data_IF_604314503538
#
_entry.id   IF_604314503538
#
_cell.length_a   1.000
_cell.length_b   1.000
_cell.length_c   1.000
_cell.angle_alpha   90.00
_cell.angle_beta   90.00
_cell.angle_gamma   90.00
#
_symmetry.space_group_name_H-M   'P 1'
#
loop_
_entity.id
_entity.type
_entity.pdbx_description
1 polymer ?
#
# COMPACT_ATOMS: atom_id res chain seq x y z
N UNK A 1 -6.61 -57.48 -27.55
CA UNK A 1 -6.25 -57.20 -26.33
C UNK A 1 -6.48 -55.89 -25.94
N UNK A 2 -7.61 -55.20 -25.18
CA UNK A 2 -7.19 -54.72 -23.73
C UNK A 2 -5.98 -53.48 -24.00
N UNK A 3 -6.21 -52.44 -23.47
CA UNK A 3 -6.70 -51.53 -22.33
C UNK A 3 -5.47 -51.34 -21.27
N UNK A 4 -5.68 -50.48 -21.16
CA UNK A 4 -4.51 -50.12 -19.95
C UNK A 4 -3.61 -48.92 -20.55
N UNK A 5 -3.53 -47.40 -19.91
CA UNK A 5 -3.30 -47.19 -18.25
C UNK A 5 -2.08 -46.45 -18.16
N UNK A 6 -1.89 -45.63 -18.08
CA UNK A 6 -1.30 -44.88 -17.08
C UNK A 6 -0.06 -45.97 -16.74
N UNK A 7 1.70 -45.49 -16.91
CA UNK A 7 2.80 -45.04 -16.23
C UNK A 7 3.66 -44.13 -16.87
N UNK A 8 4.14 -43.23 -16.05
CA UNK A 8 5.28 -42.47 -16.00
C UNK A 8 5.11 -41.60 -14.61
N UNK A 9 4.86 -41.69 -13.69
CA UNK A 9 5.05 -41.27 -12.24
C UNK A 9 5.54 -42.49 -11.51
N UNK A 10 6.78 -42.04 -10.86
CA UNK A 10 7.69 -42.25 -9.63
C UNK A 10 9.61 -41.88 -10.00
N UNK A 11 9.68 -40.97 -9.14
CA UNK A 11 10.81 -41.20 -8.28
C UNK A 11 12.22 -40.81 -9.18
N UNK A 12 12.50 -39.41 -9.01
CA UNK A 12 13.32 -38.77 -9.02
C UNK A 12 13.52 -37.86 -7.64
N UNK A 13 12.93 -38.33 -6.27
CA UNK A 13 13.89 -37.72 -5.14
C UNK A 13 14.14 -36.15 -5.29
N UNK A 14 12.86 -35.68 -4.13
CA UNK A 14 13.29 -34.29 -3.68
C UNK A 14 14.25 -33.99 -3.12
N UNK A 15 15.08 -33.38 -2.66
CA UNK A 15 15.80 -32.86 -1.94
C UNK A 15 14.86 -31.34 -1.27
N UNK A 16 14.22 -31.97 0.04
CA UNK A 16 13.62 -30.75 1.08
C UNK A 16 14.97 -29.99 1.31
N UNK A 17 14.85 -28.85 0.81
CA UNK A 17 15.74 -27.59 1.74
C UNK A 17 15.04 -26.45 1.67
N UNK A 18 14.20 -25.88 1.90
CA UNK A 18 14.26 -24.62 3.01
C UNK A 18 14.93 -23.42 2.38
N UNK A 19 14.55 -22.56 0.73
CA UNK A 19 14.73 -21.48 0.44
C UNK A 19 13.86 -20.77 0.63
N UNK A 20 12.90 -20.75 1.46
CA UNK A 20 12.33 -19.39 1.87
C UNK A 20 12.50 -18.42 1.71
N UNK A 21 12.77 -18.02 0.47
CA UNK A 21 13.07 -16.46 0.22
C UNK A 21 11.74 -15.67 0.58
N UNK A 22 12.04 -14.89 1.92
CA UNK A 22 11.57 -14.44 3.29
C UNK A 22 11.25 -13.25 2.04
N UNK A 23 9.74 -13.08 1.26
CA UNK A 23 8.87 -12.17 0.21
C UNK A 23 9.57 -10.69 1.20
N UNK A 24 10.58 -9.81 0.67
CA UNK A 24 10.86 -8.29 1.15
C UNK A 24 9.28 -7.68 1.45
N UNK A 25 8.66 -7.35 3.26
CA UNK A 25 7.85 -7.29 3.68
C UNK A 25 7.73 -6.82 5.20
N UNK A 26 8.35 -5.79 5.28
CA UNK A 26 9.34 -4.94 6.56
C UNK A 26 8.35 -4.73 7.82
N UNK A 27 7.15 -4.98 7.89
CA UNK A 27 6.37 -4.93 9.13
C UNK A 27 5.66 -6.21 9.42
N UNK A 28 5.54 -6.05 11.01
CA UNK A 28 5.45 -7.91 11.79
C UNK A 28 4.31 -6.92 12.55
N UNK A 29 3.11 -7.74 12.99
CA UNK A 29 2.38 -7.75 13.99
C UNK A 29 3.36 -7.73 15.54
N UNK A 30 3.23 -6.60 16.22
CA UNK A 30 4.44 -6.76 17.27
C UNK A 30 3.94 -5.82 18.48
N UNK A 31 4.78 -4.99 19.03
CA UNK A 31 4.34 -4.53 20.36
C UNK A 31 5.25 -3.26 20.40
N UNK A 32 4.85 -2.48 20.47
CA UNK A 32 5.52 -0.57 21.03
C UNK A 32 4.98 -0.04 22.26
N UNK A 33 5.58 0.44 23.23
CA UNK A 33 4.79 1.06 24.26
C UNK A 33 4.10 0.46 24.86
N UNK A 34 3.55 -0.98 25.02
CA UNK A 34 3.08 -2.23 25.38
C UNK A 34 1.41 -1.71 24.47
N UNK A 35 1.50 -1.50 23.67
CA UNK A 35 0.41 -1.28 22.92
C UNK A 35 0.73 -2.22 21.37
N UNK A 36 -0.28 -2.84 21.07
CA UNK A 36 0.09 -3.68 19.50
C UNK A 36 0.15 -3.01 18.54
N UNK A 37 1.14 -3.24 17.73
CA UNK A 37 1.09 -2.20 16.49
C UNK A 37 2.20 -2.93 15.62
N UNK A 38 2.38 -2.43 14.29
CA UNK A 38 3.22 -3.02 13.41
C UNK A 38 4.53 -2.85 14.05
N UNK A 39 5.56 -3.24 13.78
CA UNK A 39 6.47 -3.17 14.23
C UNK A 39 8.29 -3.62 12.90
N UNK A 40 8.33 -2.50 12.58
CA UNK A 40 9.46 -2.73 11.35
C UNK A 40 10.60 -3.89 11.83
N UNK A 41 10.75 -4.24 10.86
CA UNK A 41 12.42 -5.01 11.36
C UNK A 41 13.60 -4.06 10.86
N UNK A 42 14.52 -4.44 11.42
CA UNK A 42 15.55 -3.47 11.55
C UNK A 42 15.99 -3.19 10.21
N UNK A 43 15.78 -1.56 9.62
CA UNK A 43 16.45 -0.87 8.59
C UNK A 43 16.98 -1.41 7.70
N UNK A 44 18.26 -1.54 7.99
CA UNK A 44 19.35 -2.23 7.10
C UNK A 44 19.08 -3.75 7.06
N UNK A 45 18.70 -4.66 7.87
CA UNK A 45 18.28 -5.47 7.05
C UNK A 45 17.38 -5.73 5.99
N UNK A 46 15.94 -4.43 6.07
CA UNK A 46 14.90 -4.57 5.25
C UNK A 46 15.85 -3.84 3.63
N UNK A 47 16.71 -3.21 4.11
CA UNK A 47 17.51 -2.54 2.78
C UNK A 47 18.80 -3.13 2.43
N UNK A 48 19.19 -4.08 3.18
CA UNK A 48 19.89 -5.32 2.95
C UNK A 48 18.95 -6.34 1.81
N UNK A 49 17.88 -6.62 1.95
CA UNK A 49 17.02 -7.94 1.01
C UNK A 49 16.61 -7.13 -0.04
N UNK A 50 16.13 -5.42 0.05
CA UNK A 50 15.78 -4.77 -0.98
C UNK A 50 17.13 -4.30 -2.23
N UNK A 51 18.08 -3.53 -1.79
CA UNK A 51 18.71 -2.85 -2.47
C UNK A 51 19.38 -3.84 -3.40
N UNK A 52 19.39 -3.34 -4.71
CA UNK A 52 20.16 -4.16 -5.87
C UNK A 52 20.83 -3.32 -6.33
N UNK A 53 21.68 -3.81 -6.70
CA UNK A 53 23.05 -2.26 -7.68
C UNK A 53 22.48 -2.53 -8.78
N UNK A 54 21.55 -2.95 -9.68
CA UNK A 54 21.04 -2.44 -10.43
C UNK A 54 19.14 -2.07 -10.61
N UNK A 55 19.10 -1.43 -9.20
CA UNK A 55 17.46 -1.00 -8.80
C UNK A 55 17.85 -0.54 -8.00
N UNK A 56 18.22 0.97 -8.61
CA UNK A 56 18.14 2.54 -7.42
C UNK A 56 16.64 2.73 -6.83
N UNK A 57 15.27 2.33 -7.61
CA UNK A 57 14.20 2.59 -7.17
C UNK A 57 13.69 2.02 -6.00
N UNK A 58 15.05 0.82 -5.34
CA UNK A 58 14.38 0.17 -4.20
C UNK A 58 15.50 0.42 -3.33
N UNK A 59 16.11 1.40 -3.44
CA UNK A 59 16.96 2.25 -1.86
C UNK A 59 15.46 2.90 -1.14
N UNK A 60 15.68 2.23 -0.05
CA UNK A 60 14.97 3.09 1.32
C UNK A 60 15.59 3.44 2.31
N UNK A 61 16.69 4.07 2.23
CA UNK A 61 17.59 4.29 3.24
C UNK A 61 17.17 6.54 3.52
N UNK A 62 16.21 6.66 2.75
CA UNK A 62 16.33 7.90 2.86
C UNK A 62 14.20 8.10 3.30
N UNK A 63 13.63 6.59 3.32
CA UNK A 63 12.62 6.89 3.61
C UNK A 63 12.04 6.88 5.27
N UNK A 64 11.34 7.36 5.92
CA UNK A 64 10.76 7.83 7.10
C UNK A 64 9.69 7.19 7.38
N UNK A 65 9.13 5.97 8.24
CA UNK A 65 8.00 5.10 8.31
C UNK A 65 7.40 6.10 9.67
N UNK A 66 6.24 5.45 10.05
CA UNK A 66 5.28 5.79 10.61
C UNK A 66 5.32 5.26 12.06
N UNK A 67 6.01 5.51 13.20
CA UNK A 67 6.37 5.22 14.21
C UNK A 67 5.42 4.07 15.02
N UNK A 68 4.46 4.01 14.92
CA UNK A 68 3.08 3.05 15.03
C UNK A 68 2.40 2.99 13.55
N UNK A 69 1.55 1.83 13.73
CA UNK A 69 0.24 1.68 12.42
C UNK A 69 -0.63 0.79 13.82
N UNK A 70 -1.87 1.79 13.78
CA UNK A 70 -3.10 1.56 14.88
C UNK A 70 -2.97 0.35 14.00
N UNK A 71 -3.58 -0.54 15.56
CA UNK A 71 -4.09 -1.95 15.12
C UNK A 71 -5.10 -1.83 16.35
N UNK A 72 -6.37 -2.86 16.12
CA UNK A 72 -7.11 -2.76 17.20
C UNK A 72 -7.35 -4.03 17.25
N UNK A 73 -7.72 -4.38 18.71
CA UNK A 73 -7.74 -5.95 18.95
C UNK A 73 -9.59 -6.56 18.68
N UNK A 74 -9.98 -7.71 18.56
CA UNK A 74 -11.26 -7.93 18.22
C UNK A 74 -12.35 -7.55 19.42
N UNK A 75 -11.90 -7.12 20.77
CA UNK A 75 -12.61 -6.84 21.46
C UNK A 75 -12.72 -5.23 21.54
N UNK A 76 -12.23 -4.93 20.95
CA UNK A 76 -12.47 -3.09 21.25
C UNK A 76 -12.57 -3.06 19.19
N UNK A 77 -12.97 -3.77 18.12
CA UNK A 77 -13.06 -3.45 16.76
C UNK A 77 -14.64 -3.23 16.92
N UNK A 78 -15.34 -2.33 16.80
CA UNK A 78 -16.89 -2.22 16.13
C UNK A 78 -16.59 -2.90 14.34
N UNK A 79 -17.56 -3.18 13.87
CA UNK A 79 -17.66 -3.78 12.42
C UNK A 79 -17.38 -2.14 11.56
N UNK A 80 -16.69 -1.79 10.55
CA UNK A 80 -16.36 -1.10 9.97
C UNK A 80 -16.18 -1.89 8.72
N UNK A 81 -16.47 -1.16 7.41
CA UNK A 81 -17.30 -1.82 6.17
C UNK A 81 -15.43 -1.69 5.53
N UNK A 82 -14.26 -0.63 6.25
CA UNK A 82 -12.81 -1.07 5.63
C UNK A 82 -12.29 -1.92 6.78
N UNK A 83 -12.44 -2.65 7.61
CA UNK A 83 -11.69 -3.58 8.45
C UNK A 83 -10.97 -4.60 7.62
N UNK A 84 -9.76 -4.57 8.00
CA UNK A 84 -8.66 -5.80 7.62
C UNK A 84 -8.66 -6.73 8.72
N UNK A 85 -8.75 -7.97 8.74
CA UNK A 85 -8.19 -8.78 9.29
C UNK A 85 -6.68 -9.72 9.42
N UNK A 86 -6.01 -8.83 10.55
CA UNK A 86 -4.21 -9.44 10.20
C UNK A 86 -3.83 -10.49 11.16
N UNK A 87 -3.63 -11.79 10.35
CA UNK A 87 -3.42 -12.90 11.24
C UNK A 87 -2.08 -12.43 11.50
N UNK A 88 -1.30 -13.40 12.74
CA UNK A 88 -0.03 -13.48 13.06
C UNK A 88 0.20 -14.27 12.00
N UNK A 89 1.98 -13.34 11.57
CA UNK A 89 2.68 -13.88 11.00
C UNK A 89 2.87 -13.27 10.01
N UNK A 90 1.52 -12.43 8.76
CA UNK A 90 1.24 -11.86 8.17
C UNK A 90 2.35 -10.68 7.97
N UNK A 91 2.78 -10.12 6.68
CA UNK A 91 3.71 -9.39 6.33
C UNK A 91 3.11 -7.94 5.91
N UNK A 92 3.04 -6.62 6.83
CA UNK A 92 2.67 -5.62 5.83
C UNK A 92 3.66 -5.39 5.42
N UNK A 93 3.17 -4.32 4.21
CA UNK A 93 3.73 -3.17 3.47
C UNK A 93 3.49 -1.80 3.98
N UNK A 94 4.44 -0.92 5.09
CA UNK A 94 3.86 -0.06 5.45
C UNK A 94 4.64 1.36 4.37
N UNK A 95 4.30 2.16 3.80
CA UNK A 95 4.19 2.68 3.25
C UNK A 95 4.99 4.22 3.97
N UNK A 96 6.13 4.18 3.59
CA UNK A 96 6.98 5.53 4.23
C UNK A 96 6.77 6.69 3.67
N UNK A 97 7.62 7.66 3.58
CA UNK A 97 7.60 9.56 3.13
C UNK A 97 9.59 9.59 3.56
N UNK A 98 9.14 10.65 3.02
CA UNK A 98 10.76 11.65 3.30
C UNK A 98 10.41 12.63 3.05
N UNK A 99 11.35 13.67 3.89
CA UNK A 99 11.09 15.11 4.33
C UNK A 99 12.78 15.94 4.05
N UNK A 100 13.18 15.35 3.25
CA UNK A 100 14.82 15.79 3.12
C UNK A 100 15.28 15.95 1.68
N UNK A 101 14.80 14.53 0.99
CA UNK A 101 15.32 14.31 -1.15
C UNK A 101 14.24 15.23 -1.38
N UNK A 102 13.99 15.98 -2.64
CA UNK A 102 13.23 16.34 -3.30
C UNK A 102 12.70 15.12 -4.49
N UNK A 103 11.17 15.00 -4.82
CA UNK A 103 10.93 14.37 -5.48
C UNK A 103 11.43 14.33 -6.80
N UNK A 104 11.43 13.50 -7.50
CA UNK A 104 11.93 13.19 -8.79
C UNK A 104 11.63 11.52 -9.39
N UNK A 105 11.95 11.35 -11.06
CA UNK A 105 11.80 9.99 -10.86
C UNK A 105 12.52 9.25 -10.64
N UNK A 106 13.88 9.51 -10.00
CA UNK A 106 14.83 8.97 -8.90
C UNK A 106 14.35 8.60 -7.62
N UNK A 107 12.99 8.75 -7.22
CA UNK A 107 13.23 9.59 -5.69
C UNK A 107 11.70 9.20 -5.74
N UNK A 108 10.72 9.16 -6.60
CA UNK A 108 9.47 8.68 -6.08
C UNK A 108 8.98 7.81 -5.09
N UNK A 109 9.90 6.64 -5.34
CA UNK A 109 9.33 5.60 -4.64
C UNK A 109 9.73 5.64 -3.12
N UNK A 110 10.45 6.94 -2.85
CA UNK A 110 10.50 7.33 -0.81
C UNK A 110 9.30 7.38 -0.34
N UNK A 111 7.72 7.77 -1.03
CA UNK A 111 7.08 8.24 -0.74
C UNK A 111 5.37 7.45 -0.41
N UNK A 112 5.81 6.22 -1.58
CA UNK A 112 4.96 5.16 -1.88
C UNK A 112 5.57 3.60 -1.81
N UNK A 113 4.36 2.61 -1.36
CA UNK A 113 5.00 1.30 -1.38
C UNK A 113 3.61 0.25 -2.19
N UNK A 114 3.72 -0.77 -2.64
CA UNK A 114 2.33 -1.20 -3.37
C UNK A 114 2.51 -2.98 -3.40
N UNK A 115 2.22 -3.37 -4.05
CA UNK A 115 1.94 -4.80 -4.31
C UNK A 115 0.77 -5.27 -5.29
N UNK A 116 1.06 -6.65 -6.09
CA UNK A 116 0.15 -7.10 -6.69
C UNK A 116 -0.11 -8.63 -6.35
N UNK A 117 0.51 -8.61 -4.94
CA UNK A 117 -0.06 -10.13 -4.26
C UNK A 117 -1.38 -9.94 -3.58
N UNK A 118 -1.91 -11.22 -3.57
CA UNK A 118 -2.97 -11.52 -2.57
C UNK A 118 -2.87 -11.32 -1.11
N UNK A 119 -3.55 -10.85 -0.12
CA UNK A 119 -3.45 -10.85 1.07
C UNK A 119 -1.86 -10.12 1.67
N UNK A 120 -1.53 -9.53 1.22
CA UNK A 120 -0.58 -8.80 1.40
C UNK A 120 -1.16 -6.90 1.74
N UNK A 121 -1.16 -6.54 2.65
CA UNK A 121 -1.62 -5.30 2.89
C UNK A 121 -0.48 -4.30 2.59
N UNK A 122 -0.90 -3.27 2.42
CA UNK A 122 -0.23 -2.01 1.94
C UNK A 122 -0.72 -1.05 3.09
N UNK A 123 -0.40 -0.03 3.81
CA UNK A 123 -0.93 0.81 4.46
C UNK A 123 0.16 1.67 5.00
N UNK A 124 -0.22 3.14 5.64
CA UNK A 124 0.19 4.25 6.09
C UNK A 124 -0.67 4.35 7.62
N UNK A 125 -0.33 5.32 8.50
CA UNK A 125 -0.50 5.82 9.23
C UNK A 125 0.00 6.92 9.84
N UNK A 126 -0.65 7.82 10.82
CA UNK A 126 0.19 8.84 11.35
C UNK A 126 -0.63 10.04 10.35
N UNK A 127 -0.91 10.24 9.80
CA UNK A 127 -1.49 11.05 8.87
C UNK A 127 -1.98 12.45 9.23
N UNK A 128 -1.19 13.14 10.18
CA UNK A 128 -1.63 14.48 10.98
C UNK A 128 -1.79 15.70 9.86
N UNK A 129 -1.01 16.08 9.68
CA UNK A 129 -0.57 16.81 8.20
C UNK A 129 -0.23 16.37 6.84
N UNK A 130 0.34 15.36 6.82
CA UNK A 130 0.68 14.34 5.74
C UNK A 130 -1.10 13.95 5.21
N UNK A 131 -0.96 13.67 3.61
CA UNK A 131 -2.37 12.82 3.31
C UNK A 131 -1.62 11.52 2.36
N UNK A 132 -2.73 10.82 2.66
CA UNK A 132 -2.31 9.45 2.37
C UNK A 132 -3.24 9.30 0.93
N UNK A 133 -2.96 8.79 0.00
CA UNK A 133 -3.52 8.11 -0.86
C UNK A 133 -3.46 6.67 -0.96
N UNK A 134 -4.25 5.63 -1.13
CA UNK A 134 -4.81 4.63 -1.42
C UNK A 134 -5.29 4.02 -2.88
N UNK A 135 -4.50 4.16 -4.03
CA UNK A 135 -5.00 3.50 -5.22
C UNK A 135 -5.19 1.83 -5.29
N UNK A 136 -6.18 1.70 -5.56
CA UNK A 136 -7.06 0.61 -6.00
C UNK A 136 -7.46 0.40 -7.70
N UNK A 137 -6.28 -1.52 -8.00
CA UNK A 137 -6.33 -1.09 -9.67
C UNK A 137 -7.17 -2.87 -9.54
N UNK A 138 -7.73 -2.89 -10.24
CA UNK A 138 -8.47 -4.05 -10.89
C UNK A 138 -8.65 -4.17 -12.26
N UNK A 139 -8.94 -5.79 -12.16
CA UNK A 139 -8.85 -6.36 -13.71
C UNK A 139 -10.09 -7.14 -13.62
N UNK A 140 -11.42 -6.44 -14.41
CA UNK A 140 -12.56 -6.91 -14.52
C UNK A 140 -12.85 -7.98 -15.88
N UNK A 141 -13.71 -9.18 -15.68
CA UNK A 141 -14.22 -9.69 -16.42
C UNK A 141 -15.73 -8.70 -17.69
N UNK A 142 -15.02 -8.14 -18.49
CA UNK A 142 -16.10 -7.75 -19.04
C UNK A 142 -17.58 -7.88 -19.10
N UNK A 143 -17.75 -9.14 -19.39
CA UNK A 143 -18.98 -10.33 -19.16
C UNK A 143 -19.58 -10.39 -17.86
N UNK A 144 -19.08 -10.82 -16.88
CA UNK A 144 -19.28 -11.48 -15.62
C UNK A 144 -19.15 -10.44 -14.05
N UNK A 145 -18.56 -9.19 -14.72
CA UNK A 145 -18.04 -8.10 -13.17
C UNK A 145 -17.15 -8.66 -12.51
N UNK A 146 -16.53 -9.81 -12.64
CA UNK A 146 -16.03 -10.47 -11.44
C UNK A 146 -14.59 -9.78 -11.12
N UNK A 147 -14.04 -9.52 -10.38
CA UNK A 147 -12.20 -9.49 -10.59
C UNK A 147 -11.69 -10.68 -10.75
N UNK A 148 -10.13 -10.69 -11.67
CA UNK A 148 -9.88 -11.42 -12.30
C UNK A 148 -8.05 -11.30 -11.78
N UNK A 149 -6.98 -12.02 -12.06
CA UNK A 149 -6.24 -11.53 -11.79
C UNK A 149 -5.25 -10.40 -12.52
N UNK A 150 -3.95 -10.12 -11.78
CA UNK A 150 -3.53 -9.08 -12.50
C UNK A 150 -3.81 -7.96 -11.29
N UNK A 151 -4.68 -7.47 -10.43
CA UNK A 151 -5.04 -6.39 -9.45
C UNK A 151 -3.40 -6.12 -9.18
N UNK A 152 -3.64 -4.89 -8.29
CA UNK A 152 -2.50 -3.58 -8.08
C UNK A 152 -2.99 -2.90 -6.74
N UNK A 153 -1.91 -2.60 -6.20
CA UNK A 153 -2.49 -1.85 -4.93
C UNK A 153 -1.13 -0.92 -4.47
N UNK A 154 -1.20 0.47 -4.53
CA UNK A 154 -0.03 1.30 -4.12
C UNK A 154 -0.83 2.47 -2.94
N UNK A 155 0.06 2.42 -1.73
CA UNK A 155 -0.41 3.52 -0.76
C UNK A 155 0.64 4.53 -1.12
N UNK A 156 0.13 5.97 -1.23
CA UNK A 156 1.16 7.06 -1.00
C UNK A 156 1.52 8.10 0.57
N UNK A 157 2.49 8.38 0.84
CA UNK A 157 2.39 8.99 1.74
C UNK A 157 2.85 10.19 1.42
N UNK A 158 2.11 11.63 1.62
CA UNK A 158 2.58 12.87 1.02
C UNK A 158 2.70 13.63 1.67
N UNK A 159 3.80 14.34 2.25
CA UNK A 159 3.68 16.07 3.12
C UNK A 159 3.39 17.00 2.22
N UNK A 160 2.43 17.76 3.36
CA UNK A 160 1.90 19.20 2.49
C UNK A 160 2.76 19.49 1.59
N UNK A 161 1.93 20.06 0.33
CA UNK A 161 2.79 20.72 -0.77
C UNK A 161 2.88 22.40 -0.22
N UNK A 162 2.75 22.82 0.84
CA UNK A 162 3.79 24.18 1.29
C UNK A 162 5.09 23.46 1.39
N UNK A 163 5.78 22.65 1.47
CA UNK A 163 6.98 22.23 1.69
C UNK A 163 7.41 22.25 -0.15
N UNK A 164 7.69 23.02 -0.60
CA UNK A 164 8.07 23.59 -1.87
C UNK A 164 9.30 23.02 -2.49
N UNK A 165 10.22 23.04 -1.85
CA UNK A 165 11.45 22.72 -1.24
C UNK A 165 11.61 20.55 -1.75
N UNK A 166 10.42 20.07 -1.71
CA UNK A 166 10.18 18.63 -2.23
C UNK A 166 9.42 18.38 -3.37
N UNK A 167 9.15 19.36 -4.41
CA UNK A 167 8.97 19.09 -5.54
C UNK A 167 7.59 18.84 -5.82
N UNK A 168 6.55 19.54 -4.98
CA UNK A 168 5.36 19.20 -5.14
C UNK A 168 4.32 18.35 -7.36
N UNK A 169 5.07 19.39 -7.54
CA UNK A 169 4.91 19.18 -9.15
C UNK A 169 5.00 17.74 -9.38
N UNK A 170 6.18 17.31 -9.18
CA UNK A 170 7.11 15.94 -9.31
C UNK A 170 6.13 15.15 -8.73
N UNK A 171 5.78 14.99 -7.50
CA UNK A 171 5.13 13.97 -6.64
C UNK A 171 3.25 14.11 -7.42
N UNK A 172 3.00 15.41 -8.10
CA UNK A 172 1.97 15.38 -8.71
C UNK A 172 1.77 14.23 -10.19
N UNK A 173 3.42 14.52 -11.05
CA UNK A 173 3.53 13.64 -12.29
C UNK A 173 4.02 12.50 -11.83
N UNK A 174 4.63 11.99 -10.80
CA UNK A 174 4.65 10.44 -10.12
C UNK A 174 3.32 9.60 -10.34
N UNK A 175 2.48 10.47 -9.56
CA UNK A 175 0.75 9.93 -9.17
C UNK A 175 0.63 9.72 -10.28
N UNK A 176 0.34 10.55 -11.71
CA UNK A 176 -0.41 10.69 -13.08
C UNK A 176 0.25 9.57 -13.66
N UNK A 177 1.77 9.51 -13.35
CA UNK A 177 2.33 8.51 -14.36
C UNK A 177 2.55 7.22 -13.88
N UNK A 178 1.89 7.02 -12.44
CA UNK A 178 1.57 5.80 -12.07
C UNK A 178 -0.39 5.17 -12.75
N UNK A 179 -1.07 5.98 -12.84
CA UNK A 179 -2.20 6.50 -13.21
C UNK A 179 -1.94 5.82 -14.38
N UNK A 180 -1.50 6.57 -14.99
CA UNK A 180 -1.26 6.31 -17.08
C UNK A 180 -1.38 5.28 -17.06
N UNK A 181 0.27 4.74 -16.49
CA UNK A 181 0.50 3.20 -16.42
C UNK A 181 -0.48 1.95 -16.39
N UNK A 182 -1.03 2.18 -14.72
CA UNK A 182 -2.24 1.50 -14.83
C UNK A 182 -3.19 1.06 -16.11
N UNK A 183 -3.44 1.93 -16.39
CA UNK A 183 -4.43 2.27 -17.91
C UNK A 183 -4.22 1.57 -19.04
N UNK A 184 -2.81 2.07 -18.98
CA UNK A 184 -2.44 1.39 -20.17
C UNK A 184 -2.29 -0.05 -20.05
N UNK A 185 -2.36 -1.32 -18.95
CA UNK A 185 -1.92 -2.91 -18.41
C UNK A 185 -3.60 -2.96 -18.63
N UNK A 186 -4.64 -1.79 -19.14
CA UNK A 186 -6.53 -2.17 -19.32
C UNK A 186 -6.78 -2.11 -17.67
N UNK A 187 -6.43 -2.09 -16.54
CA UNK A 187 -6.63 -1.81 -14.91
C UNK A 187 -7.91 -0.43 -14.71
N UNK A 188 -8.95 -1.22 -14.18
CA UNK A 188 -9.52 -0.09 -13.47
C UNK A 188 -9.13 0.54 -12.33
N UNK A 189 -9.26 1.48 -12.31
CA UNK A 189 -8.69 2.33 -10.84
C UNK A 189 -9.12 3.48 -10.05
N UNK A 190 -9.69 3.17 -9.06
CA UNK A 190 -10.50 4.10 -8.36
C UNK A 190 -9.25 4.46 -6.74
N UNK A 191 -9.34 4.99 -6.34
CA UNK A 191 -8.44 5.87 -4.75
C UNK A 191 -9.56 5.92 -3.51
N UNK A 192 -8.88 6.27 -2.61
CA UNK A 192 -9.21 6.90 -1.46
C UNK A 192 -8.36 7.45 -0.66
N UNK A 193 -8.55 8.79 0.05
CA UNK A 193 -7.92 9.66 0.59
C UNK A 193 -8.20 9.86 2.02
N UNK A 194 -7.12 9.96 2.90
CA UNK A 194 -7.73 10.32 4.55
C UNK A 194 -6.01 11.06 5.28
N UNK A 195 -6.62 11.46 5.95
CA UNK A 195 -5.38 12.38 6.51
C UNK A 195 -5.73 14.06 6.77
N UNK A 196 -4.53 14.72 6.72
CA UNK A 196 -4.63 16.46 6.54
C UNK A 196 -4.84 16.33 7.97
N UNK A 197 -4.54 18.05 8.18
CA UNK A 197 -5.23 19.24 9.36
C UNK A 197 -6.21 19.50 8.73
N UNK A 198 -7.29 18.93 9.99
CA UNK A 198 -8.96 19.12 9.69
C UNK A 198 -9.13 20.71 10.49
N UNK A 199 -8.38 21.22 10.97
CA UNK A 199 -8.46 22.54 11.70
C UNK A 199 -7.48 23.59 10.89
N UNK A 200 -6.23 23.05 10.20
CA UNK A 200 -5.14 23.98 9.86
C UNK A 200 -5.30 23.73 8.33
N UNK A 201 -5.23 25.20 7.86
CA UNK A 201 -4.90 24.70 6.38
C UNK A 201 -3.83 24.27 5.62
N UNK A 202 -2.47 24.04 6.13
CA UNK A 202 -1.63 23.47 5.88
C UNK A 202 -1.89 22.45 4.72
N UNK A 203 -2.55 21.30 4.96
CA UNK A 203 -3.14 20.63 4.27
C UNK A 203 -3.98 20.61 3.08
N UNK A 204 -4.84 21.40 3.07
CA UNK A 204 -6.06 21.76 2.11
C UNK A 204 -5.38 22.34 0.79
N UNK A 205 -4.19 22.47 0.63
CA UNK A 205 -3.82 22.40 -0.93
C UNK A 205 -3.48 21.39 -1.63
N UNK A 206 -2.89 20.17 -0.98
CA UNK A 206 -2.37 19.17 -1.23
C UNK A 206 -3.61 18.33 -1.56
N UNK A 207 -4.62 18.35 -0.72
CA UNK A 207 -5.90 17.55 -0.66
C UNK A 207 -6.39 17.92 -1.91
N UNK A 208 -6.64 19.44 -2.45
CA UNK A 208 -7.25 19.70 -3.61
C UNK A 208 -6.35 19.19 -4.64
N UNK A 209 -4.91 19.39 -4.46
CA UNK A 209 -4.23 19.21 -5.67
C UNK A 209 -4.29 18.08 -6.52
N UNK A 210 -4.71 16.89 -5.24
CA UNK A 210 -4.52 15.32 -5.93
C UNK A 210 -6.53 15.75 -6.02
N UNK A 211 -7.47 16.03 -5.61
CA UNK A 211 -8.65 15.62 -6.08
C UNK A 211 -8.80 16.17 -7.35
N UNK A 212 -8.45 17.23 -7.63
CA UNK A 212 -8.20 18.15 -9.32
C UNK A 212 -7.45 16.99 -10.63
N UNK A 213 -6.19 16.17 -9.60
CA UNK A 213 -5.85 15.37 -10.58
C UNK A 213 -6.13 14.26 -11.12
N UNK A 214 -7.50 13.46 -9.95
CA UNK A 214 -7.77 12.37 -9.84
C UNK A 214 -9.26 12.63 -11.21
N UNK A 215 -10.05 14.05 -10.61
CA UNK A 215 -10.72 14.55 -11.56
C UNK A 215 -10.34 14.83 -13.28
N UNK A 216 -9.10 15.08 -13.62
CA UNK A 216 -8.47 15.09 -14.39
C UNK A 216 -8.33 13.98 -15.44
N UNK A 217 -7.84 12.96 -14.27
CA UNK A 217 -7.78 11.36 -15.11
C UNK A 217 -8.83 10.64 -15.00
N UNK A 218 -9.88 11.41 -14.19
CA UNK A 218 -11.33 10.28 -14.63
C UNK A 218 -10.89 8.94 -14.16
N UNK A 219 -10.64 9.50 -12.63
CA UNK A 219 -10.42 8.43 -11.45
C UNK A 219 -10.78 8.47 -10.22
N UNK A 220 -12.11 7.62 -10.36
CA UNK A 220 -12.99 8.05 -8.95
C UNK A 220 -12.59 7.90 -7.81
N UNK A 221 -12.78 8.70 -6.76
CA UNK A 221 -12.33 9.15 -5.23
C UNK A 221 -13.92 8.00 -4.67
N UNK A 222 -13.48 6.90 -4.11
CA UNK A 222 -14.30 6.15 -3.09
C UNK A 222 -14.47 6.77 -2.17
N UNK A 223 -13.91 7.17 -1.50
CA UNK A 223 -13.76 8.49 -0.24
C UNK A 223 -12.86 8.99 -0.25
N UNK A 224 -13.10 10.66 0.54
CA UNK A 224 -12.14 11.58 0.86
C UNK A 224 -12.38 11.76 2.66
N UNK A 225 -11.64 11.29 3.37
CA UNK A 225 -11.85 11.74 4.16
C UNK A 225 -10.18 12.48 4.96
N UNK A 226 -10.21 13.48 3.98
CA UNK A 226 -9.06 14.38 4.36
C UNK A 226 -9.53 15.90 4.49
N UNK A 227 -8.57 16.63 5.69
CA UNK A 227 -9.02 17.78 6.26
C UNK A 227 -10.20 17.96 6.81
N UNK A 228 -11.09 18.87 6.76
CA UNK A 228 -12.18 18.99 7.65
C UNK A 228 -12.94 17.78 7.29
N UNK A 229 -12.59 17.25 6.22
CA UNK A 229 -13.66 15.98 6.15
C UNK A 229 -13.49 14.15 7.39
N UNK A 230 -12.03 14.95 7.83
CA UNK A 230 -11.13 13.74 8.36
C UNK A 230 -11.85 13.66 10.57
N UNK A 231 -13.00 12.66 10.26
CA UNK A 231 -13.57 12.30 11.98
C UNK A 231 -13.04 11.79 12.91
N UNK A 232 -11.52 11.25 12.26
CA UNK A 232 -10.69 10.06 12.99
C UNK A 232 -9.34 10.69 12.36
N UNK A 233 -8.33 9.83 13.83
CA UNK A 233 -6.86 9.41 12.97
C UNK A 233 -7.03 7.96 12.85
N UNK A 234 -7.15 7.66 11.25
CA UNK A 234 -6.79 6.26 11.26
C UNK A 234 -5.98 5.56 10.41
N UNK A 235 -5.56 4.57 9.76
CA UNK A 235 -4.46 4.37 9.17
C UNK A 235 -5.53 4.39 7.62
N UNK A 236 -4.54 4.26 6.45
CA UNK A 236 -4.98 4.42 5.63
C UNK A 236 -4.17 3.38 4.43
N UNK A 237 -4.95 1.97 3.70
CA UNK A 237 -4.31 1.00 2.98
C UNK A 237 -5.42 0.40 1.95
N UNK A 238 -4.58 -0.19 1.52
CA UNK A 238 -5.50 -1.61 0.58
C UNK A 238 -5.08 -2.38 0.50
N UNK A 239 -5.85 -3.58 0.08
CA UNK A 239 -5.23 -5.22 0.05
C UNK A 239 -6.07 -5.75 -1.00
N UNK A 240 -5.26 -6.64 -2.42
CA UNK A 240 -5.65 -7.90 -2.69
C UNK A 240 -6.18 -8.90 -2.11
N UNK A 241 -7.69 -8.72 -2.23
CA UNK A 241 -8.20 -10.40 -2.13
C UNK A 241 -7.91 -11.18 -2.48
N UNK A 242 -8.04 -12.92 -2.21
CA UNK A 242 -8.09 -14.23 -2.55
C UNK A 242 -8.65 -14.68 -4.32
N UNK A 243 -10.05 -13.38 -4.10
CA UNK A 243 -10.42 -13.57 -5.79
C UNK A 243 -10.44 -12.13 -6.20
N UNK A 244 -8.98 -11.65 -5.80
CA UNK A 244 -8.77 -10.65 -6.90
C UNK A 244 -9.28 -9.46 -6.79
N UNK A 245 -10.70 -9.25 -5.47
CA UNK A 245 -10.87 -8.01 -5.86
C UNK A 245 -9.84 -7.28 -4.65
N UNK A 246 -10.35 -6.04 -4.72
CA UNK A 246 -9.70 -4.79 -3.89
C UNK A 246 -10.29 -4.30 -3.01
N UNK A 247 -9.91 -3.84 -1.78
CA UNK A 247 -10.18 -3.09 -0.45
C UNK A 247 -9.40 -2.21 0.33
N UNK A 248 -9.99 -1.08 0.23
CA UNK A 248 -9.60 -0.35 1.25
C UNK A 248 -9.44 0.06 2.44
N UNK A 249 -8.77 -0.17 2.83
CA UNK A 249 -8.76 -0.36 4.96
C UNK A 249 -8.48 0.68 5.68
N UNK A 250 -9.21 1.02 6.34
CA UNK A 250 -9.04 2.01 7.71
C UNK A 250 -9.24 1.81 8.83
N UNK A 251 -9.60 0.42 9.15
CA UNK A 251 -9.18 -0.30 10.30
C UNK A 251 -8.70 -1.76 10.18
N UNK A 252 -7.48 -1.84 10.82
CA UNK A 252 -6.48 -3.29 10.91
C UNK A 252 -7.29 -4.04 12.13
N UNK A 253 -7.55 -5.30 12.17
CA UNK A 253 -7.80 -5.77 13.40
C UNK A 253 -7.04 -6.92 13.60
N UNK A 254 -6.55 -7.44 14.62
CA UNK A 254 -5.47 -8.57 14.97
C UNK A 254 -5.97 -9.83 15.10
N UNK A 255 -5.96 -10.85 14.19
CA UNK A 255 -6.72 -12.18 14.99
C UNK A 255 -5.83 -13.32 14.91
#
# INVERSE_FOLDING_TARGET
MNRGALDGLRNRSTPASSEESVKVSHHRLGRRFNMQTLVMVPKEMYQSERNHQNSPIKNRNNSIYPPCVRIDTPANSVPHRYSFELHKGVTVKVAGFNGTVPNTESTRHLYSTGTSQPNQLVVTDNMTACIAVACASENFDPYTGNSLPGAKVRVFHLLPFVHDELMPDEVLASIRDYIEEIKQQGLTMRVAMHGGDADGGISTGTARALQFLFAQQNVPIEFDETCENRLTNTPLGAVIRDDHSVQFVTQIVAV
#
